data_IF_097048654786
#
_entry.id   IF_097048654786
#
_cell.length_a   1.000
_cell.length_b   1.000
_cell.length_c   1.000
_cell.angle_alpha   90.00
_cell.angle_beta   90.00
_cell.angle_gamma   90.00
#
_symmetry.space_group_name_H-M   'P 1'
#
loop_
_entity.id
_entity.type
_entity.pdbx_description
1 polymer ?
#
# COMPACT_ATOMS: atom_id res chain seq x y z
N UNK A 1 -9.63 -23.83 11.63
CA UNK A 1 -10.03 -23.01 10.62
C UNK A 1 -8.05 -22.74 10.08
N UNK A 2 -7.45 -23.49 10.14
CA UNK A 2 -5.85 -23.66 9.57
C UNK A 2 -5.60 -24.63 9.22
N UNK A 3 -6.17 -25.81 8.04
CA UNK A 3 -5.72 -26.79 6.86
C UNK A 3 -4.96 -26.27 5.55
N UNK A 4 -5.51 -25.11 5.06
CA UNK A 4 -5.27 -24.40 4.06
C UNK A 4 -3.80 -24.47 3.31
N UNK A 5 -3.10 -24.28 4.70
CA UNK A 5 -1.68 -23.66 4.58
C UNK A 5 -0.19 -25.06 3.87
N UNK A 6 -1.04 -26.38 4.11
CA UNK A 6 -0.32 -27.09 4.44
C UNK A 6 -0.03 -27.78 2.86
N UNK A 7 -0.43 -27.40 1.44
CA UNK A 7 -0.74 -28.01 1.12
C UNK A 7 -0.38 -27.05 -0.59
N UNK A 8 0.22 -25.75 0.01
CA UNK A 8 0.68 -24.98 -1.49
C UNK A 8 1.97 -25.61 -1.99
N UNK A 9 1.61 -25.94 -3.58
CA UNK A 9 2.67 -26.43 -4.08
C UNK A 9 3.66 -25.44 -4.28
N UNK A 10 4.95 -25.27 -5.02
CA UNK A 10 5.76 -24.55 -6.01
C UNK A 10 4.92 -23.56 -7.37
N UNK A 11 4.26 -24.82 -7.80
CA UNK A 11 3.71 -24.09 -8.88
C UNK A 11 2.31 -23.16 -8.29
N UNK A 12 1.44 -23.32 -7.02
CA UNK A 12 0.71 -22.03 -6.98
C UNK A 12 1.29 -21.07 -6.36
N UNK A 13 2.84 -20.94 -6.24
CA UNK A 13 3.48 -19.77 -5.82
C UNK A 13 3.80 -19.09 -6.76
N UNK A 14 4.70 -19.89 -8.26
CA UNK A 14 4.91 -18.91 -9.28
C UNK A 14 3.26 -18.37 -9.51
N UNK A 15 2.63 -19.00 -10.03
CA UNK A 15 0.66 -18.66 -10.12
C UNK A 15 0.48 -16.85 -9.44
N UNK A 16 0.72 -17.34 -8.09
CA UNK A 16 0.29 -16.26 -7.18
C UNK A 16 1.56 -15.23 -7.43
N UNK A 17 2.58 -14.98 -7.93
CA UNK A 17 3.31 -13.95 -8.67
C UNK A 17 3.37 -13.57 -9.73
N UNK A 18 3.07 -14.58 -10.53
CA UNK A 18 2.22 -13.98 -12.02
C UNK A 18 1.31 -13.22 -11.86
N UNK A 19 0.06 -13.64 -10.95
CA UNK A 19 -0.96 -12.81 -10.64
C UNK A 19 -0.75 -11.89 -10.44
N UNK A 20 0.03 -11.52 -9.25
CA UNK A 20 0.39 -10.06 -8.51
C UNK A 20 0.84 -8.98 -9.20
N UNK A 21 2.11 -9.42 -10.08
CA UNK A 21 2.59 -9.25 -11.08
C UNK A 21 1.88 -8.11 -12.50
N UNK A 22 0.67 -9.08 -12.87
CA UNK A 22 -0.58 -8.73 -13.33
C UNK A 22 -1.46 -7.56 -12.78
N UNK A 23 -1.60 -7.94 -11.31
CA UNK A 23 -2.74 -6.95 -10.68
C UNK A 23 -1.81 -5.34 -10.50
N UNK A 24 -0.31 -5.58 -10.34
CA UNK A 24 0.17 -4.76 -10.37
C UNK A 24 -0.01 -3.82 -11.24
N UNK A 25 0.60 -4.22 -12.75
CA UNK A 25 0.58 -3.91 -14.44
C UNK A 25 -0.70 -3.25 -14.52
N UNK A 26 -2.01 -3.93 -13.92
CA UNK A 26 -3.86 -3.53 -14.37
C UNK A 26 -3.63 -2.20 -13.46
N UNK A 27 -2.67 -1.89 -12.11
CA UNK A 27 -3.08 -0.95 -11.24
C UNK A 27 -2.36 0.48 -11.65
N UNK A 28 -1.45 -0.17 -12.09
CA UNK A 28 -0.33 1.08 -13.06
C UNK A 28 -1.27 1.77 -14.04
N UNK A 29 -1.51 0.87 -14.67
CA UNK A 29 -2.35 0.99 -16.04
C UNK A 29 -4.07 2.14 -15.91
N UNK A 30 -4.32 2.07 -14.45
CA UNK A 30 -5.42 2.64 -14.32
C UNK A 30 -6.39 2.03 -14.70
N UNK A 31 -6.44 0.29 -14.70
CA UNK A 31 -7.92 -0.42 -14.98
C UNK A 31 -8.35 -1.00 -13.45
N UNK A 32 -9.00 -0.09 -12.84
CA UNK A 32 -9.42 0.26 -11.64
C UNK A 32 -10.37 -1.02 -11.38
N UNK A 33 -11.59 -1.25 -12.04
CA UNK A 33 -11.86 -2.54 -11.84
C UNK A 33 -11.26 -4.06 -11.76
N UNK A 34 -10.66 -4.04 -12.90
CA UNK A 34 -9.54 -5.11 -13.12
C UNK A 34 -8.76 -5.52 -12.13
N UNK A 35 -7.98 -4.45 -11.90
CA UNK A 35 -7.21 -4.77 -10.54
C UNK A 35 -7.76 -5.00 -9.35
N UNK A 36 -8.84 -4.07 -9.27
CA UNK A 36 -9.68 -4.60 -7.92
C UNK A 36 -10.16 -5.71 -7.80
N UNK A 37 -10.69 -6.56 -8.79
CA UNK A 37 -10.97 -7.91 -9.11
C UNK A 37 -10.14 -8.82 -8.62
N UNK A 38 -8.66 -8.82 -9.31
CA UNK A 38 -7.47 -9.46 -9.19
C UNK A 38 -6.80 -9.50 -7.48
N UNK A 39 -6.85 -8.34 -7.31
CA UNK A 39 -6.05 -8.02 -5.77
C UNK A 39 -7.20 -8.55 -4.51
N UNK A 40 -8.77 -8.83 -4.85
CA UNK A 40 -9.48 -9.32 -4.47
C UNK A 40 -9.47 -10.82 -4.24
N UNK A 41 -9.35 -11.74 -5.14
CA UNK A 41 -9.03 -13.28 -5.40
C UNK A 41 -7.52 -13.48 -4.91
N UNK A 42 -6.41 -12.21 -4.61
CA UNK A 42 -5.40 -12.77 -4.03
C UNK A 42 -5.52 -12.38 -2.87
N UNK A 43 -5.89 -11.55 -2.08
CA UNK A 43 -6.20 -11.51 -0.88
C UNK A 43 -7.42 -12.66 -0.31
N UNK A 44 -8.24 -13.04 -0.66
CA UNK A 44 -8.97 -14.49 -0.30
C UNK A 44 -8.11 -15.53 -0.14
N UNK A 45 -7.19 -15.34 -1.52
CA UNK A 45 -6.17 -16.57 -1.23
C UNK A 45 -5.34 -16.69 -0.08
N UNK A 46 -5.08 -15.13 -0.29
CA UNK A 46 -3.38 -14.91 1.38
C UNK A 46 -4.21 -14.05 1.90
N UNK A 47 -4.92 -14.20 3.06
CA UNK A 47 -5.74 -12.48 3.70
C UNK A 47 -4.57 -12.18 4.55
N UNK A 48 -3.31 -12.69 4.69
CA UNK A 48 -2.36 -12.58 5.83
C UNK A 48 -1.10 -11.24 4.82
N UNK A 49 -1.63 -11.52 3.49
CA UNK A 49 -1.04 -10.31 2.82
C UNK A 49 -0.96 -9.05 2.83
N UNK A 50 -0.06 -8.22 3.63
CA UNK A 50 -0.31 -6.81 4.01
C UNK A 50 -0.29 -6.12 2.45
N UNK A 51 0.72 -6.50 0.93
CA UNK A 51 0.47 -5.78 0.14
C UNK A 51 -0.87 -5.36 -0.63
N UNK A 52 -1.73 -6.97 -0.80
CA UNK A 52 -3.03 -6.96 -1.79
C UNK A 52 -4.13 -6.26 -0.60
N UNK A 53 -3.90 -6.42 0.68
CA UNK A 53 -4.61 -5.46 1.38
C UNK A 53 -4.71 -4.21 1.26
N UNK A 54 -3.43 -3.34 1.50
CA UNK A 54 -2.51 -2.32 0.74
C UNK A 54 -3.40 -1.71 -0.76
N UNK A 55 -2.84 -2.90 -1.39
CA UNK A 55 -3.58 -2.28 -2.95
C UNK A 55 -5.34 -1.82 -2.79
N UNK A 56 -6.19 -3.04 -2.29
CA UNK A 56 -7.06 -2.95 -2.03
C UNK A 56 -8.01 -1.75 -1.19
N UNK A 57 -6.92 -1.35 -0.27
CA UNK A 57 -7.56 0.66 0.33
C UNK A 57 -7.24 0.96 -0.91
N UNK A 58 -6.27 1.05 -1.29
CA UNK A 58 -5.77 2.20 -2.26
C UNK A 58 -6.81 2.35 -3.53
N UNK A 59 -7.49 1.65 -3.90
CA UNK A 59 -8.46 1.09 -4.62
C UNK A 59 -9.21 1.67 -4.48
N UNK A 60 -10.27 1.28 -3.40
CA UNK A 60 -11.12 1.58 -2.54
C UNK A 60 -11.26 3.44 -2.65
N UNK A 61 -9.83 3.92 -2.51
CA UNK A 61 -10.06 5.11 -1.85
C UNK A 61 -10.12 6.29 -3.59
N UNK A 62 -9.31 5.78 -4.39
CA UNK A 62 -9.50 5.81 -6.09
C UNK A 62 -10.94 5.82 -6.83
N UNK A 63 -11.85 4.79 -6.19
CA UNK A 63 -13.29 4.47 -6.36
C UNK A 63 -14.00 5.32 -5.41
N UNK A 64 -13.70 6.38 -5.11
CA UNK A 64 -14.35 6.77 -3.86
C UNK A 64 -15.20 6.16 -2.86
N UNK A 65 -14.93 5.31 -2.56
CA UNK A 65 -15.12 4.01 -1.33
C UNK A 65 -14.57 4.88 -0.37
N UNK A 66 -14.52 6.09 0.49
CA UNK A 66 -13.90 6.46 1.63
C UNK A 66 -14.18 5.62 2.72
N UNK A 67 -15.18 5.46 3.37
CA UNK A 67 -15.55 4.35 4.27
C UNK A 67 -14.38 3.13 4.23
N UNK A 68 -14.69 2.39 2.90
CA UNK A 68 -13.87 1.22 2.70
C UNK A 68 -12.40 1.53 3.37
N UNK A 69 -11.46 2.56 2.19
CA UNK A 69 -10.56 2.69 2.18
C UNK A 69 -10.13 3.20 3.56
N UNK A 70 -10.71 3.89 4.70
CA UNK A 70 -10.74 3.93 6.26
C UNK A 70 -10.44 2.75 6.84
N UNK A 71 -11.44 1.88 6.52
CA UNK A 71 -11.66 0.82 7.45
C UNK A 71 -10.35 -0.08 7.01
N UNK A 72 -9.87 0.16 5.89
CA UNK A 72 -8.74 -0.86 5.64
C UNK A 72 -7.37 -0.14 5.91
N UNK A 73 -7.49 1.52 6.37
CA UNK A 73 -6.35 2.01 6.96
C UNK A 73 -6.37 1.34 7.93
N UNK A 74 -7.48 1.33 9.43
CA UNK A 74 -7.31 1.47 10.04
C UNK A 74 -6.89 -0.13 10.77
N UNK A 75 -7.50 -1.54 9.57
CA UNK A 75 -6.82 -3.17 9.60
C UNK A 75 -5.27 -3.12 9.50
N UNK A 76 -4.96 -1.99 8.64
CA UNK A 76 -3.31 -2.34 8.30
C UNK A 76 -2.63 -1.67 9.35
N UNK A 77 -3.15 -1.04 10.33
CA UNK A 77 -2.58 -0.12 11.70
C UNK A 77 -2.04 -1.40 12.58
N UNK A 78 -3.29 -1.91 12.95
CA UNK A 78 -3.40 -3.44 13.57
C UNK A 78 -2.42 -4.56 13.52
N UNK A 79 -1.82 -4.38 12.12
CA UNK A 79 -0.51 -5.54 11.58
C UNK A 79 0.58 -5.92 12.44
N UNK A 80 0.42 -6.59 13.00
CA UNK A 80 1.86 -6.72 14.20
C UNK A 80 2.23 -8.11 13.41
N UNK A 81 3.74 -7.99 12.18
CA UNK A 81 4.23 -8.87 11.52
C UNK A 81 5.71 -8.82 12.01
N UNK A 82 6.64 -9.37 11.81
CA UNK A 82 7.73 -9.10 12.05
C UNK A 82 8.48 -8.86 10.43
N UNK A 83 9.47 -7.98 10.26
CA UNK A 83 10.20 -8.05 9.12
C UNK A 83 9.26 -6.69 7.76
N UNK A 84 8.03 -6.10 8.60
CA UNK A 84 7.04 -5.16 7.75
C UNK A 84 7.83 -3.98 7.41
N UNK A 85 9.37 -3.34 8.66
CA UNK A 85 9.56 -1.78 7.90
C UNK A 85 9.13 -0.83 7.91
N UNK A 86 7.59 -0.68 8.35
CA UNK A 86 6.87 0.31 8.06
C UNK A 86 5.98 0.09 6.71
N UNK A 87 6.08 -0.92 5.68
CA UNK A 87 5.56 -0.65 4.73
C UNK A 87 3.55 -0.97 4.61
N UNK A 88 3.65 -1.96 5.98
CA UNK A 88 1.84 -1.14 6.70
C UNK A 88 1.33 0.26 6.73
N UNK A 89 2.36 0.87 7.01
CA UNK A 89 2.45 2.45 7.34
C UNK A 89 1.85 3.20 6.14
N UNK A 90 3.21 2.61 5.17
CA UNK A 90 3.18 3.10 3.75
C UNK A 90 2.02 2.81 3.33
N UNK A 91 1.70 2.09 2.83
CA UNK A 91 -0.14 1.85 2.65
C UNK A 91 -1.40 2.49 3.17
N UNK A 92 -1.21 2.84 4.55
CA UNK A 92 -2.18 3.58 4.93
C UNK A 92 -1.34 5.40 4.52
N UNK A 93 -0.25 5.90 4.21
CA UNK A 93 -0.11 6.82 3.93
C UNK A 93 -0.56 7.31 2.55
N UNK A 94 -0.40 6.44 1.27
CA UNK A 94 -0.52 6.01 0.16
C UNK A 94 -2.49 6.06 0.34
N UNK A 95 -3.27 5.68 1.13
CA UNK A 95 -4.63 6.06 1.44
C UNK A 95 -4.99 6.75 1.62
N UNK A 96 -4.28 7.57 2.63
CA UNK A 96 -4.45 8.96 3.26
C UNK A 96 -4.43 10.21 2.14
N UNK A 97 -3.36 9.75 0.94
CA UNK A 97 -2.70 10.73 0.18
C UNK A 97 -3.92 10.86 -0.87
N UNK A 98 -4.42 9.49 -1.45
CA UNK A 98 -5.37 9.51 -2.11
C UNK A 98 -7.19 10.19 -1.67
N UNK A 99 -7.18 10.05 -0.33
CA UNK A 99 -8.11 10.14 0.10
C UNK A 99 -8.30 11.98 0.14
N UNK A 100 -7.03 12.73 0.13
CA UNK A 100 -6.83 14.29 0.36
C UNK A 100 -6.37 14.56 1.43
N UNK A 101 -6.49 13.31 2.44
CA UNK A 101 -5.90 13.67 4.01
C UNK A 101 -4.26 14.49 3.85
N UNK A 102 -3.95 15.21 3.05
CA UNK A 102 -2.37 15.70 3.10
C UNK A 102 -1.40 15.44 4.46
N UNK A 103 -1.88 15.99 5.74
CA UNK A 103 -0.93 16.27 6.74
C UNK A 103 -0.78 14.93 7.05
N UNK A 104 -2.32 14.12 7.18
CA UNK A 104 -2.10 12.55 7.75
C UNK A 104 -0.94 11.72 6.73
N UNK A 105 -1.41 11.65 5.53
CA UNK A 105 -0.41 11.12 4.32
C UNK A 105 0.72 11.47 5.32
N UNK A 106 1.46 12.58 5.70
CA UNK A 106 2.98 13.10 5.76
C UNK A 106 3.23 12.37 6.85
N UNK A 107 2.39 12.34 8.38
CA UNK A 107 2.80 12.08 9.48
C UNK A 107 3.38 10.93 9.14
N UNK A 108 1.99 9.71 8.54
CA UNK A 108 2.03 8.66 8.41
C UNK A 108 3.73 8.06 7.42
N UNK A 109 4.42 8.83 6.61
CA UNK A 109 5.24 8.95 5.80
C UNK A 109 6.63 9.27 6.79
N UNK A 110 6.25 10.02 8.23
CA UNK A 110 7.60 9.90 8.50
C UNK A 110 7.53 8.65 9.48
N UNK A 111 6.34 8.60 9.97
CA UNK A 111 5.67 7.59 11.13
C UNK A 111 7.18 5.72 9.99
N UNK A 112 6.58 5.85 9.11
CA UNK A 112 7.01 4.88 7.71
C UNK A 112 8.67 4.72 8.12
N UNK A 113 9.23 6.19 7.72
CA UNK A 113 10.61 5.93 8.24
C UNK A 113 11.43 5.61 9.15
N UNK A 114 10.41 6.28 10.37
CA UNK A 114 10.67 5.69 11.76
C UNK A 114 10.34 4.29 11.85
N UNK A 115 9.84 3.30 11.30
CA UNK A 115 9.57 1.90 11.35
C UNK A 115 10.64 1.29 10.70
N UNK A 116 11.84 1.88 9.81
CA UNK A 116 12.50 1.18 9.04
C UNK A 116 12.17 1.17 7.34
N UNK A 117 11.49 1.98 6.92
CA UNK A 117 11.04 1.29 5.71
C UNK A 117 12.18 2.77 4.92
N UNK A 118 12.77 2.34 3.94
CA UNK A 118 13.84 2.68 2.72
C UNK A 118 13.33 3.84 2.29
N UNK A 119 13.96 5.22 2.44
CA UNK A 119 14.18 6.47 1.72
C UNK A 119 14.45 5.90 0.25
N UNK A 120 13.46 5.20 -0.48
CA UNK A 120 13.59 5.00 -1.68
C UNK A 120 12.85 6.49 -3.00
N UNK A 121 14.07 6.47 -3.54
CA UNK A 121 13.62 7.12 -4.84
C UNK A 121 12.66 6.87 -5.61
N UNK A 122 11.91 6.11 -5.40
CA UNK A 122 10.33 5.64 -6.18
C UNK A 122 9.61 6.50 -5.61
N UNK A 123 9.75 7.04 -4.37
CA UNK A 123 8.42 8.09 -3.28
C UNK A 123 7.78 9.36 -4.08
N UNK A 124 8.92 9.80 -4.65
CA UNK A 124 8.25 11.16 -5.67
C UNK A 124 7.78 10.62 -7.21
N UNK A 125 7.80 9.24 -7.37
CA UNK A 125 7.26 8.85 -8.65
C UNK A 125 6.35 7.93 -8.45
N UNK A 126 5.64 7.66 -6.93
CA UNK A 126 4.51 6.75 -6.77
C UNK A 126 3.14 7.81 -6.96
N UNK A 127 2.63 7.03 -8.11
CA UNK A 127 1.23 7.60 -8.31
C UNK A 127 0.31 8.19 -7.30
N UNK A 128 0.11 6.93 -5.88
CA UNK A 128 -0.73 7.37 -5.32
C UNK A 128 -0.25 8.92 -4.27
N UNK A 129 1.07 9.14 -4.14
CA UNK A 129 1.71 10.74 -3.67
C UNK A 129 1.60 11.79 -4.51
N UNK A 130 1.10 11.69 -5.96
CA UNK A 130 1.12 12.57 -6.30
C UNK A 130 0.29 14.50 -5.63
N UNK A 131 -0.95 13.73 -5.11
CA UNK A 131 -1.45 14.58 -4.61
C UNK A 131 -0.68 15.16 -3.50
N UNK A 132 0.69 14.86 -3.03
CA UNK A 132 1.56 15.40 -2.30
C UNK A 132 2.55 16.28 -3.04
N UNK A 133 2.77 16.17 -4.10
CA UNK A 133 3.89 16.61 -4.22
C UNK A 133 4.52 18.41 -4.53
N UNK A 134 3.05 19.06 -4.59
CA UNK A 134 3.21 20.21 -4.24
C UNK A 134 3.11 20.63 -2.68
N UNK A 135 3.05 19.75 -1.91
CA UNK A 135 2.58 20.26 -0.41
C UNK A 135 3.96 19.73 0.19
N UNK A 136 4.07 21.13 0.86
CA UNK A 136 5.81 21.85 1.65
C UNK A 136 6.19 20.29 2.51
N UNK A 137 5.40 20.22 3.53
CA UNK A 137 5.65 19.23 4.49
C UNK A 137 6.00 17.73 3.75
N UNK A 138 5.77 17.30 2.59
CA UNK A 138 6.60 16.59 2.14
C UNK A 138 7.53 16.51 1.06
N UNK A 139 7.79 17.57 0.94
CA UNK A 139 8.60 18.17 0.20
C UNK A 139 9.90 18.53 1.42
N UNK A 140 9.81 19.31 2.26
CA UNK A 140 10.38 18.64 3.04
C UNK A 140 11.31 17.76 3.56
N UNK A 141 10.07 16.25 3.39
CA UNK A 141 10.43 14.80 4.35
C UNK A 141 10.93 14.33 3.14
N UNK A 142 10.95 14.81 1.78
CA UNK A 142 12.22 13.99 0.37
C UNK A 142 13.29 14.45 0.60
N UNK A 143 13.15 15.58 0.86
CA UNK A 143 14.51 16.16 0.80
C UNK A 143 15.11 17.73 2.19
N UNK A 144 15.18 16.26 3.60
CA UNK A 144 16.15 16.93 4.77
C UNK A 144 17.30 17.67 3.95
N UNK A 145 16.97 19.29 4.33
CA UNK A 145 17.91 19.73 4.33
C UNK A 145 19.20 19.95 5.13
N UNK A 146 20.30 19.15 4.96
CA UNK A 146 21.01 18.94 5.67
C UNK A 146 21.40 19.58 6.92
N UNK A 147 21.05 19.01 7.93
CA UNK A 147 21.23 19.54 9.44
C UNK A 147 22.76 20.17 9.73
N UNK A 148 23.05 21.18 8.95
CA UNK A 148 24.45 21.51 9.63
C UNK A 148 25.17 21.22 10.93
#
# INVERSE_FOLDING_TARGET
AADWHKNRTLDDAENDIYRSDLALALYIAEQWEKAKALFKELAEENPDNVEYKGFLGRLAARGGAREEALKISEELKQIKLPYLFGYHTYCRACIASLLGEREQAVELLRETFAQGYAHGVYLHRDMDLEALREYPPFQELLWPKEQN
#
